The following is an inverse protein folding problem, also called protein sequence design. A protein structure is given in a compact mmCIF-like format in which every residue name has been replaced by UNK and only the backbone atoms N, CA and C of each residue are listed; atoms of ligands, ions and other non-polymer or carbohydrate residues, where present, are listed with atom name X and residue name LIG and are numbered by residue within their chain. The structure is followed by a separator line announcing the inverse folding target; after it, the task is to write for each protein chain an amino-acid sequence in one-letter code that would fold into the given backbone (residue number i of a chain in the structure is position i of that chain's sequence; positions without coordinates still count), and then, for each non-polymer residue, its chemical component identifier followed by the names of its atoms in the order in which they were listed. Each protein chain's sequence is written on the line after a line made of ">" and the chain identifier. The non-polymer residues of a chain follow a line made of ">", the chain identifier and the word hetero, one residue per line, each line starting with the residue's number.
data_IF_066000717124
#
_entry.id   IF_066000717124
#
_cell.length_a   1.000
_cell.length_b   1.000
_cell.length_c   1.000
_cell.angle_alpha   90.00
_cell.angle_beta   90.00
_cell.angle_gamma   90.00
#
_symmetry.space_group_name_H-M   'P 1'
#
loop_
_entity.id
_entity.type
_entity.pdbx_description
1 polymer ?
#
# COMPACT_ATOMS: atom_id res chain seq x y z
N UNK A 1 -25.38 8.35 14.61
CA UNK A 1 -23.45 8.41 14.52
C UNK A 1 -22.94 9.08 12.87
N UNK A 2 -22.36 10.30 13.27
CA UNK A 2 -21.75 10.83 11.96
C UNK A 2 -20.57 9.34 11.55
N UNK A 3 -21.09 9.16 10.40
CA UNK A 3 -20.12 8.49 8.95
C UNK A 3 -19.36 9.37 8.38
N UNK A 4 -18.29 9.18 8.95
CA UNK A 4 -16.89 9.86 7.39
C UNK A 4 -16.22 9.15 7.10
N UNK A 5 -16.44 9.31 5.66
CA UNK A 5 -15.31 8.23 4.59
C UNK A 5 -14.92 9.20 4.08
N UNK A 6 -13.85 8.82 4.15
CA UNK A 6 -11.85 9.58 3.34
C UNK A 6 -11.75 8.58 2.38
N UNK A 7 -11.49 9.37 0.86
CA UNK A 7 -10.93 9.01 -0.32
C UNK A 7 -9.99 9.36 -0.62
N UNK A 8 -8.47 8.68 -0.55
CA UNK A 8 -7.19 9.14 -1.27
C UNK A 8 -7.33 8.41 -2.26
N UNK A 9 -6.51 9.59 -3.45
CA UNK A 9 -6.60 9.24 -5.26
C UNK A 9 -5.35 8.06 -5.13
N UNK A 10 -4.62 7.64 -6.47
CA UNK A 10 -3.97 6.67 -6.43
C UNK A 10 -2.86 7.43 -6.59
N UNK A 11 -2.65 8.88 -6.44
CA UNK A 11 -1.37 9.55 -6.54
C UNK A 11 -0.59 9.72 -5.17
N UNK A 12 -1.46 10.00 -3.88
CA UNK A 12 -0.86 10.03 -2.89
C UNK A 12 -0.78 8.58 -2.23
N UNK A 13 -1.72 7.69 -3.03
CA UNK A 13 -1.27 6.22 -2.46
C UNK A 13 0.65 5.74 -2.88
N UNK A 14 0.72 6.20 -3.97
CA UNK A 14 1.63 6.39 -4.48
C UNK A 14 2.69 6.71 -3.59
N UNK A 15 2.40 8.24 -3.35
CA UNK A 15 3.75 8.60 -2.18
C UNK A 15 3.58 8.15 -1.09
N UNK A 16 2.79 7.21 -0.63
CA UNK A 16 2.66 7.15 1.26
C UNK A 16 3.32 5.66 0.74
N UNK A 17 3.36 4.55 -0.74
CA UNK A 17 4.26 3.65 -0.89
C UNK A 17 5.55 3.35 -0.71
N UNK A 18 5.82 4.72 -1.47
CA UNK A 18 7.30 5.26 -2.20
C UNK A 18 8.29 5.62 -1.01
N UNK A 19 7.35 6.40 0.18
CA UNK A 19 7.69 6.44 1.39
C UNK A 19 8.43 5.62 2.70
N UNK A 20 7.46 4.43 2.68
CA UNK A 20 7.71 2.99 3.02
C UNK A 20 8.84 2.91 2.37
N UNK A 21 9.14 2.68 0.96
CA UNK A 21 10.36 1.93 0.56
C UNK A 21 11.44 2.67 1.00
N UNK A 22 11.25 3.54 0.71
CA UNK A 22 12.27 4.62 1.16
C UNK A 22 13.40 4.18 2.58
N UNK A 23 12.30 3.53 3.65
CA UNK A 23 12.49 4.14 5.02
C UNK A 23 13.56 5.30 5.37
N UNK A 24 14.44 4.68 6.07
CA UNK A 24 15.42 5.98 5.98
C UNK A 24 16.28 7.04 5.46
N UNK A 25 16.24 6.25 3.72
CA UNK A 25 16.71 7.10 2.67
C UNK A 25 16.30 8.64 2.23
N UNK A 26 17.15 9.69 1.72
CA UNK A 26 16.88 10.56 1.43
C UNK A 26 15.29 10.58 0.45
N UNK A 27 14.49 11.77 0.68
CA UNK A 27 12.92 11.84 -0.02
C UNK A 27 13.31 12.16 -1.44
N UNK A 28 13.90 12.86 -1.86
CA UNK A 28 14.46 12.72 -3.26
C UNK A 28 14.90 11.21 -4.05
N UNK A 29 15.22 10.15 -3.11
CA UNK A 29 15.71 8.99 -3.50
C UNK A 29 14.76 8.42 -4.44
N UNK A 30 15.34 8.47 -6.45
CA UNK A 30 14.84 7.80 -6.88
C UNK A 30 15.63 6.58 -7.55
N UNK A 31 15.94 5.81 -6.72
CA UNK A 31 16.64 4.48 -6.59
C UNK A 31 17.28 3.80 -5.77
N UNK A 32 17.07 3.30 -4.70
CA UNK A 32 16.99 2.44 -3.54
C UNK A 32 17.82 1.32 -3.53
N UNK A 33 19.27 0.93 -2.76
CA UNK A 33 19.55 -0.13 -2.66
C UNK A 33 19.06 -0.79 -0.99
N UNK A 34 18.11 -2.00 -1.56
CA UNK A 34 17.89 -2.31 -0.38
C UNK A 34 19.12 -3.58 0.12
N UNK A 35 19.27 -3.81 0.90
CA UNK A 35 20.24 -4.83 1.34
C UNK A 35 20.19 -5.86 2.76
N UNK A 36 20.22 -7.07 2.91
CA UNK A 36 20.09 -7.91 3.62
C UNK A 36 20.45 -9.40 3.60
N UNK A 37 21.07 -10.12 4.38
CA UNK A 37 22.00 -11.15 5.10
C UNK A 37 23.09 -11.01 3.77
N UNK A 38 24.29 -9.95 3.09
CA UNK A 38 24.78 -10.15 1.87
C UNK A 38 23.93 -10.36 0.85
N UNK A 39 22.69 -9.81 0.13
CA UNK A 39 22.12 -9.81 -0.80
C UNK A 39 21.58 -8.48 -0.91
N UNK A 40 21.80 -7.67 -2.36
CA UNK A 40 20.94 -6.81 -2.41
C UNK A 40 19.80 -6.52 -3.68
N UNK A 41 19.12 -5.78 -3.09
CA UNK A 41 18.26 -5.60 -4.56
C UNK A 41 18.38 -3.97 -4.71
N UNK A 42 18.13 -3.36 -6.29
CA UNK A 42 18.04 -2.25 -6.23
C UNK A 42 16.16 -1.94 -6.53
N UNK A 43 15.68 -0.91 -6.17
CA UNK A 43 14.20 -0.24 -6.51
C UNK A 43 14.01 1.15 -7.07
N UNK A 44 13.44 0.66 -8.46
CA UNK A 44 13.33 2.12 -9.39
C UNK A 44 11.96 2.96 -8.83
N UNK A 45 12.24 3.63 -7.67
CA UNK A 45 11.02 4.12 -7.64
C UNK A 45 10.02 5.26 -8.22
N UNK A 46 10.87 5.83 -9.26
CA UNK A 46 10.59 6.24 -10.36
C UNK A 46 9.56 5.77 -11.43
N UNK A 47 9.86 3.99 -11.08
CA UNK A 47 8.69 3.29 -11.90
C UNK A 47 7.31 2.31 -11.55
N UNK A 48 7.53 3.03 -10.32
CA UNK A 48 6.29 2.96 -8.94
C UNK A 48 5.19 3.49 -9.39
N UNK A 49 4.25 2.39 -10.13
CA UNK A 49 2.75 2.77 -10.30
C UNK A 49 1.92 2.33 -9.76
N UNK A 50 0.91 3.00 -9.07
CA UNK A 50 -0.70 2.56 -8.87
C UNK A 50 -2.03 2.36 -9.37
N UNK A 51 -2.85 1.54 -9.67
CA UNK A 51 -4.17 1.78 -10.68
C UNK A 51 -5.07 1.10 -9.46
N UNK A 52 -6.27 1.26 -8.88
CA UNK A 52 -7.02 0.82 -8.06
C UNK A 52 -8.12 0.65 -9.34
N UNK A 53 -9.15 -0.57 -8.97
CA UNK A 53 -9.93 -1.08 -9.66
C UNK A 53 -10.75 -1.57 -8.38
N UNK A 54 -12.43 -1.82 -8.64
CA UNK A 54 -13.08 -1.71 -7.68
C UNK A 54 -12.30 -3.32 -7.00
N UNK A 55 -12.61 -3.00 -5.80
CA UNK A 55 -11.91 -3.62 -4.77
C UNK A 55 -10.40 -4.31 -5.09
N UNK A 56 -9.60 -3.55 -5.95
CA UNK A 56 -8.37 -3.91 -6.02
C UNK A 56 -7.52 -2.87 -6.51
N UNK A 57 -6.16 -3.47 -5.47
CA UNK A 57 -5.11 -2.29 -5.69
C UNK A 57 -3.81 -2.84 -6.33
N UNK A 58 -3.51 -2.62 -7.34
CA UNK A 58 -2.34 -2.82 -8.06
C UNK A 58 -1.35 -2.02 -8.37
N UNK A 59 -0.17 -2.51 -7.33
CA UNK A 59 1.04 -1.51 -7.44
C UNK A 59 2.27 -2.18 -7.76
N UNK A 60 2.69 -1.28 -9.12
CA UNK A 60 4.01 -2.04 -10.31
C UNK A 60 5.16 -1.34 -9.78
N UNK A 61 5.99 -2.20 -9.54
CA UNK A 61 7.65 -1.75 -9.13
C UNK A 61 8.62 -2.39 -10.18
N UNK A 62 9.26 -1.71 -10.70
CA UNK A 62 10.63 -2.45 -11.49
C UNK A 62 11.90 -2.57 -10.21
N UNK A 63 12.60 -3.54 -9.75
CA UNK A 63 13.47 -4.15 -8.68
C UNK A 63 14.24 -4.95 -9.65
N UNK A 64 15.84 -4.56 -9.38
CA UNK A 64 16.99 -4.98 -10.00
C UNK A 64 18.02 -5.99 -8.76
N UNK A 65 18.63 -7.02 -9.80
CA UNK A 65 20.01 -7.16 -9.19
C UNK A 65 20.79 -8.11 -10.05
N UNK A 66 22.10 -8.08 -9.41
CA UNK A 66 22.67 -9.01 -10.75
C UNK A 66 22.58 -10.14 -11.27
N UNK A 67 22.40 -11.11 -10.49
CA UNK A 67 21.93 -12.43 -11.66
C UNK A 67 20.63 -12.61 -12.24
N UNK A 68 20.00 -11.61 -11.82
CA UNK A 68 18.20 -11.39 -12.32
C UNK A 68 17.80 -10.76 -13.12
N UNK A 69 18.84 -9.68 -13.16
CA UNK A 69 18.58 -8.31 -13.72
C UNK A 69 17.10 -7.73 -13.37
N UNK A 70 16.26 -6.47 -14.37
CA UNK A 70 15.58 -5.68 -14.07
C UNK A 70 14.39 -6.69 -14.27
N UNK A 71 13.48 -6.48 -13.37
CA UNK A 71 11.98 -6.99 -13.56
C UNK A 71 11.03 -6.21 -12.89
N UNK A 72 10.00 -6.64 -13.66
CA UNK A 72 8.43 -6.16 -12.71
C UNK A 72 8.03 -6.94 -12.03
N UNK A 73 7.56 -6.49 -10.78
CA UNK A 73 6.90 -6.88 -9.54
C UNK A 73 5.41 -6.68 -9.93
N UNK A 74 4.45 -6.82 -9.90
CA UNK A 74 2.79 -6.56 -9.73
C UNK A 74 2.62 -6.93 -7.85
N UNK A 75 2.06 -5.67 -7.56
CA UNK A 75 1.54 -6.66 -6.35
C UNK A 75 -0.20 -6.58 -6.21
N UNK A 76 -0.61 -7.32 -5.86
CA UNK A 76 -1.76 -7.11 -6.19
C UNK A 76 -2.71 -7.46 -4.61
N UNK A 77 -3.14 -6.33 -4.42
CA UNK A 77 -4.14 -6.14 -3.09
C UNK A 77 -5.46 -5.99 -3.12
N UNK A 78 -6.12 -7.33 -2.25
CA UNK A 78 -7.63 -6.80 -2.43
C UNK A 78 -7.46 -6.35 -1.10
N UNK A 79 -8.38 -4.86 -1.22
CA UNK A 79 -8.82 -4.19 0.06
C UNK A 79 -10.47 -4.19 -0.08
N UNK A 80 -11.16 -4.93 -0.81
CA UNK A 80 -12.79 -5.33 -0.39
C UNK A 80 -13.83 -3.92 -1.66
N UNK A 81 -14.47 -4.24 -1.92
CA UNK A 81 -15.52 -3.60 -2.57
C UNK A 81 -15.89 -2.50 -1.88
N UNK A 82 -16.95 -1.80 -2.70
CA UNK A 82 -17.48 -0.73 -1.95
C UNK A 82 -19.00 -0.97 -1.57
N UNK A 83 -19.18 -1.07 -0.69
CA UNK A 83 -20.58 -1.40 0.04
C UNK A 83 -20.58 -2.34 1.32
N UNK A 84 -19.49 -3.51 1.34
CA UNK A 84 -18.87 -4.61 1.47
C UNK A 84 -18.32 -4.61 2.90
N UNK A 85 -17.65 -3.04 2.69
CA UNK A 85 -16.44 -2.45 3.97
C UNK A 85 -16.00 -3.88 4.45
N UNK A 86 -15.06 -4.48 4.17
CA UNK A 86 -14.84 -6.00 3.75
C UNK A 86 -13.37 -6.25 3.84
N UNK A 87 -12.88 -5.03 4.55
CA UNK A 87 -11.38 -4.70 5.10
C UNK A 87 -10.44 -6.12 6.08
N UNK A 88 -11.65 -6.74 6.26
CA UNK A 88 -11.34 -7.89 6.83
C UNK A 88 -10.63 -8.88 6.31
N UNK A 89 -11.15 -9.03 4.76
CA UNK A 89 -10.83 -9.70 4.03
C UNK A 89 -9.50 -9.39 3.06
N UNK A 90 -8.63 -8.68 3.40
CA UNK A 90 -7.79 -7.61 3.05
C UNK A 90 -6.55 -8.79 2.63
N UNK A 91 -5.89 -8.68 1.59
CA UNK A 91 -4.78 -9.47 1.53
C UNK A 91 -3.90 -8.88 -0.30
N UNK A 92 -2.78 -9.40 0.18
CA UNK A 92 -1.85 -9.22 -0.95
C UNK A 92 -0.96 -10.58 -1.54
N UNK A 93 -0.70 -10.45 -2.80
CA UNK A 93 0.06 -11.37 -3.47
C UNK A 93 1.07 -10.48 -4.38
N UNK A 94 1.80 -11.67 -4.68
CA UNK A 94 3.52 -10.63 -6.05
C UNK A 94 2.68 -11.49 -6.87
N UNK A 95 2.91 -11.11 -8.55
CA UNK A 95 2.51 -11.33 -9.57
C UNK A 95 3.54 -11.16 -10.29
N UNK A 96 4.31 -11.59 -11.36
CA UNK A 96 5.86 -11.87 -12.11
C UNK A 96 5.02 -13.24 -13.18
N UNK A 97 5.76 -12.40 -14.49
CA UNK A 97 5.80 -13.19 -15.95
C UNK A 97 7.48 -13.99 -15.93
N UNK A 98 8.25 -14.13 -15.24
CA UNK A 98 9.45 -14.58 -15.09
C UNK A 98 9.83 -15.08 -14.28
N UNK A 99 10.99 -16.66 -14.71
CA UNK A 99 11.61 -17.42 -13.42
C UNK A 99 12.59 -16.42 -13.07
N UNK A 100 12.93 -15.22 -13.33
CA UNK A 100 13.82 -14.46 -12.66
C UNK A 100 13.13 -13.53 -11.60
N UNK A 101 12.30 -13.36 -12.01
CA UNK A 101 10.87 -12.31 -10.95
C UNK A 101 10.74 -13.56 -10.48
N UNK A 102 10.26 -14.85 -10.36
CA UNK A 102 9.69 -15.71 -9.32
C UNK A 102 11.39 -15.85 -8.33
N UNK A 103 12.18 -16.04 -8.52
CA UNK A 103 13.62 -15.81 -7.77
C UNK A 103 13.21 -14.51 -6.81
N UNK A 104 13.33 -13.22 -7.53
CA UNK A 104 13.05 -12.01 -6.90
C UNK A 104 11.78 -12.09 -5.36
N UNK A 105 10.92 -12.97 -5.93
CA UNK A 105 9.57 -12.74 -5.20
C UNK A 105 10.13 -13.50 -4.01
N UNK A 106 10.52 -14.72 -4.14
CA UNK A 106 11.13 -15.54 -3.01
C UNK A 106 12.14 -15.39 -2.16
N UNK A 107 13.23 -14.31 -2.56
CA UNK A 107 14.37 -13.54 -1.69
C UNK A 107 13.74 -12.57 -0.92
N UNK A 108 12.66 -11.87 -1.72
CA UNK A 108 12.64 -9.78 -1.58
C UNK A 108 10.73 -9.89 -1.30
N UNK A 109 10.24 -10.64 -1.66
CA UNK A 109 8.70 -10.84 -1.80
C UNK A 109 8.03 -9.97 -0.17
N UNK A 110 8.18 -10.86 0.81
CA UNK A 110 7.88 -10.50 2.16
C UNK A 110 8.20 -9.27 2.65
N UNK A 111 9.28 -8.57 2.29
CA UNK A 111 9.95 -7.40 2.87
C UNK A 111 8.93 -6.12 2.03
N UNK A 112 8.94 -6.37 0.62
CA UNK A 112 8.41 -5.48 -0.80
C UNK A 112 7.00 -5.46 -0.58
N UNK A 113 6.34 -6.88 -0.51
CA UNK A 113 4.82 -6.97 -0.19
C UNK A 113 4.70 -5.64 1.20
N UNK A 114 5.22 -6.33 2.50
CA UNK A 114 5.03 -5.45 4.20
C UNK A 114 5.39 -4.16 3.68
N UNK A 115 6.45 -3.41 2.86
CA UNK A 115 6.69 -2.48 2.77
C UNK A 115 5.39 -1.33 2.04
N UNK A 116 4.72 -2.03 0.73
CA UNK A 116 3.49 -1.70 0.25
C UNK A 116 2.01 -1.60 0.72
N UNK A 117 2.50 -2.78 1.41
CA UNK A 117 1.12 -3.35 2.69
C UNK A 117 1.31 -1.53 3.93
N UNK A 118 2.58 -1.34 4.39
CA UNK A 118 2.61 -0.88 5.07
C UNK A 118 2.06 0.99 4.81
N UNK A 119 2.62 1.11 3.64
CA UNK A 119 2.26 2.26 3.01
C UNK A 119 0.56 2.77 2.53
N UNK A 120 -0.17 1.86 2.90
CA UNK A 120 -1.89 1.78 2.40
C UNK A 120 -2.42 1.71 3.38
N UNK A 121 -1.52 1.21 4.99
CA UNK A 121 -2.09 1.30 6.52
C UNK A 121 -1.97 3.10 6.72
N UNK A 122 -0.78 3.45 6.15
CA UNK A 122 -0.59 4.67 6.81
C UNK A 122 -1.64 5.92 6.11
N UNK A 123 -2.13 5.76 5.36
CA UNK A 123 -3.78 6.82 4.88
C UNK A 123 -4.41 5.73 5.72
N UNK A 124 -4.91 4.50 6.04
CA UNK A 124 -5.60 4.41 7.21
C UNK A 124 -5.74 5.02 8.31
N UNK A 125 -4.55 5.22 8.74
CA UNK A 125 -3.69 5.92 10.56
C UNK A 125 -3.75 7.36 10.02
N UNK A 126 -3.76 7.73 8.74
CA UNK A 126 -3.82 9.20 8.64
C UNK A 126 -5.35 9.62 8.46
N UNK A 127 -6.10 9.01 7.85
CA UNK A 127 -7.59 8.74 7.78
C UNK A 127 -7.96 8.96 9.50
N UNK A 128 -7.46 8.25 10.50
CA UNK A 128 -8.09 8.59 11.74
C UNK A 128 -7.66 9.63 12.90
N UNK A 129 -6.35 9.90 12.49
CA UNK A 129 -5.83 10.96 12.77
C UNK A 129 -6.83 12.13 12.49
N UNK A 130 -6.89 12.29 11.33
CA UNK A 130 -7.86 13.27 10.78
C UNK A 130 -9.13 13.53 11.59
N UNK A 131 -10.09 11.82 11.60
CA UNK A 131 -10.82 12.13 11.95
C UNK A 131 -11.12 12.72 13.68
N UNK A 132 -9.88 12.15 14.24
CA UNK A 132 -9.73 12.58 15.75
C UNK A 132 -9.53 13.88 15.84
N UNK A 133 -8.88 14.86 14.92
CA UNK A 133 -8.98 16.16 14.81
C UNK A 133 -10.17 17.18 14.70
N UNK A 134 -11.07 16.45 14.15
CA UNK A 134 -12.80 16.56 13.83
C UNK A 134 -13.94 16.58 14.24
N UNK A 135 -13.48 15.27 15.02
CA UNK A 135 -14.43 14.94 16.08
C UNK A 135 -13.86 14.77 17.99
N UNK A 136 -13.08 15.60 18.39
CA UNK A 136 -12.47 15.63 19.32
C UNK A 136 -13.32 15.30 20.94
N UNK A 137 -13.09 14.28 21.34
CA UNK A 137 -13.85 13.22 22.24
C UNK A 137 -14.77 12.76 22.24
N UNK A 138 -14.79 12.47 20.78
CA UNK A 138 -15.94 11.31 20.77
C UNK A 138 -15.08 10.15 20.42
N UNK A 139 -15.40 8.63 21.05
CA UNK A 139 -14.96 7.56 20.48
C UNK A 139 -14.90 7.30 18.86
N UNK A 140 -13.71 6.94 18.57
CA UNK A 140 -14.20 6.34 17.19
C UNK A 140 -13.80 5.18 16.75
N UNK A 141 -14.51 4.66 15.72
CA UNK A 141 -14.44 3.02 15.53
C UNK A 141 -13.82 2.97 13.55
N UNK A 142 -12.97 2.38 13.29
CA UNK A 142 -12.65 2.14 11.79
C UNK A 142 -13.63 1.28 11.22
N UNK A 143 -14.51 1.28 10.83
CA UNK A 143 -15.57 0.59 9.78
C UNK A 143 -15.18 -0.39 8.98
N UNK A 144 -14.09 0.23 8.16
CA UNK A 144 -13.14 -0.49 7.25
C UNK A 144 -12.79 0.54 6.23
N UNK A 145 -12.04 0.10 5.29
CA UNK A 145 -12.04 0.55 3.87
C UNK A 145 -12.17 -0.40 2.65
N UNK A 146 -11.95 0.48 1.69
CA UNK A 146 -12.36 -0.41 0.35
C UNK A 146 -11.86 0.69 -1.09
N UNK A 147 -12.21 -0.37 -2.23
CA UNK A 147 -11.32 0.70 -3.38
C UNK A 147 -12.73 0.63 -4.46
N UNK A 148 -12.61 1.66 -4.40
CA UNK A 148 -13.60 1.74 -5.95
C UNK A 148 -13.39 3.26 -6.48
N UNK A 149 -13.82 3.72 -7.99
CA UNK A 149 -13.87 5.13 -7.96
C UNK A 149 -11.94 5.29 -8.58
N UNK A 150 -11.33 4.39 -8.71
CA UNK A 150 -10.10 5.09 -8.54
C UNK A 150 -9.04 5.67 -7.08
N UNK A 151 -10.01 5.20 -6.40
CA UNK A 151 -9.92 5.81 -5.19
C UNK A 151 -9.82 4.37 -4.23
N UNK A 152 -9.14 4.66 -2.80
CA UNK A 152 -9.33 4.39 -1.31
C UNK A 152 -10.09 4.98 -0.35
N UNK A 153 -10.90 4.30 -0.25
CA UNK A 153 -11.85 4.94 1.13
C UNK A 153 -11.84 4.12 2.36
N UNK A 154 -11.68 4.96 3.44
CA UNK A 154 -11.68 4.75 4.83
C UNK A 154 -13.20 4.90 5.55
N UNK A 155 -13.73 4.36 6.08
CA UNK A 155 -14.95 4.75 6.70
C UNK A 155 -15.07 4.43 8.29
N UNK A 156 -15.14 5.79 8.63
CA UNK A 156 -14.53 5.98 10.20
C UNK A 156 -15.87 6.34 11.28
N UNK A 157 -16.76 6.34 12.42
CA UNK A 157 -17.99 6.38 12.87
C UNK A 157 -17.23 7.06 14.19
N UNK A 158 -17.94 7.89 14.67
CA UNK A 158 -17.83 8.85 15.56
C UNK A 158 -18.66 8.37 17.00
N UNK A 159 -18.53 8.51 17.75
CA UNK A 159 -19.63 7.94 18.82
C UNK A 159 -19.41 6.72 19.82
N UNK A 160 -20.25 6.04 20.57
CA UNK A 160 -20.42 4.81 21.05
C UNK A 160 -20.81 3.63 20.12
N UNK A 161 -19.79 3.14 19.04
CA UNK A 161 -20.58 1.77 18.82
C UNK A 161 -21.12 0.77 19.47
N UNK A 162 -22.50 0.75 18.57
CA UNK A 162 -23.65 -0.38 18.95
C UNK A 162 -22.79 -1.66 20.04
#
# INVERSE_FOLDING_TARGET
>A
MPLARWSTDSAEIVERIAFRLRAEAPANSRLLLWARHGRSVLLHLTSLRVSIRNGWLLANLLVETEPTGRRLLQFVLYLGDDGDSDGTRAGATIHTDSREGGQLVQLWGEDLQRAVWDGVLDIVEGSLHLAESRHRGLPLSLLGFSCSGNQLHVDIQAGEGA
#
